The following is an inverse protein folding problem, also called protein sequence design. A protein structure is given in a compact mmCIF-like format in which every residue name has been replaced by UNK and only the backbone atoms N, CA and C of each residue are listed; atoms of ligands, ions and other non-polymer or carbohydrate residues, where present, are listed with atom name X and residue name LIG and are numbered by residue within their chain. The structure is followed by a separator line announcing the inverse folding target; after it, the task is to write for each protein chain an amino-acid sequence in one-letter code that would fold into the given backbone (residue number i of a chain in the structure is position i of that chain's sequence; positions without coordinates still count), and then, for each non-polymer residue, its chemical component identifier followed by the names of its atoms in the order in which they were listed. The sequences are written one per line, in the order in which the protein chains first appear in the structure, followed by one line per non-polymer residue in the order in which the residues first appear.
data_IF_233886857118
#
_entry.id   IF_233886857118
#
_cell.length_a   1.000
_cell.length_b   1.000
_cell.length_c   1.000
_cell.angle_alpha   90.00
_cell.angle_beta   90.00
_cell.angle_gamma   90.00
#
_symmetry.space_group_name_H-M   'P 1'
#
loop_
_entity.id
_entity.type
_entity.pdbx_description
1 polymer ?
#
# COMPACT_ATOMS: atom_id res chain seq x y z
N UNK A 1 33.66 19.54 17.95
CA UNK A 1 33.14 20.63 16.03
C UNK A 1 33.56 19.08 15.41
N UNK A 2 34.31 18.36 15.43
CA UNK A 2 34.95 17.37 14.52
C UNK A 2 33.84 16.31 14.32
N UNK A 3 33.12 15.80 15.67
CA UNK A 3 32.06 14.69 14.76
C UNK A 3 31.12 14.98 14.37
N UNK A 4 30.37 16.11 14.37
CA UNK A 4 29.58 16.52 13.35
C UNK A 4 29.37 17.21 12.09
N UNK A 5 31.37 17.58 11.87
CA UNK A 5 31.46 17.73 10.42
C UNK A 5 31.81 16.03 9.94
N UNK A 6 32.31 15.25 10.49
CA UNK A 6 32.75 14.41 10.03
C UNK A 6 31.32 13.37 9.53
N UNK A 7 30.13 13.43 10.25
CA UNK A 7 28.82 12.95 10.23
C UNK A 7 28.11 13.37 9.06
N UNK A 8 28.40 14.54 8.77
CA UNK A 8 27.68 15.49 7.78
C UNK A 8 28.45 15.06 6.39
N UNK A 9 29.97 15.06 6.02
CA UNK A 9 30.45 14.59 4.65
C UNK A 9 30.48 13.25 4.60
N UNK A 10 29.91 12.35 5.66
CA UNK A 10 29.07 10.88 5.24
C UNK A 10 27.94 11.08 4.22
N UNK A 11 27.24 11.53 5.25
CA UNK A 11 25.54 11.45 4.91
C UNK A 11 25.92 12.25 3.10
N UNK A 12 26.59 13.69 3.33
CA UNK A 12 26.81 13.96 1.99
C UNK A 12 27.38 13.21 0.38
N UNK A 13 27.83 12.42 1.05
CA UNK A 13 29.04 11.44 0.60
C UNK A 13 27.93 10.51 0.04
N UNK A 14 26.97 9.92 0.81
CA UNK A 14 25.93 8.89 1.08
C UNK A 14 25.08 9.03 -0.28
N UNK A 15 24.13 10.52 -0.33
CA UNK A 15 23.72 10.82 -0.62
C UNK A 15 23.87 11.22 -2.61
N UNK A 16 25.64 11.50 -2.52
CA UNK A 16 26.31 11.79 -3.70
C UNK A 16 25.68 10.30 -4.47
N UNK A 17 26.36 9.48 -3.66
CA UNK A 17 26.31 7.88 -4.29
C UNK A 17 24.99 7.37 -4.73
N UNK A 18 24.06 7.80 -3.89
CA UNK A 18 22.73 7.15 -4.10
C UNK A 18 22.14 8.01 -5.60
N UNK A 19 22.44 9.36 -5.52
CA UNK A 19 22.04 10.03 -6.83
C UNK A 19 22.84 9.55 -7.85
N UNK A 20 24.04 9.36 -7.89
CA UNK A 20 24.97 8.38 -9.02
C UNK A 20 24.26 7.19 -9.59
N UNK A 21 23.55 6.37 -8.46
CA UNK A 21 22.91 4.97 -8.91
C UNK A 21 21.66 5.24 -9.17
N UNK A 22 20.47 6.45 -8.96
CA UNK A 22 19.80 7.11 -10.22
C UNK A 22 19.79 6.94 -11.26
N UNK A 23 21.19 8.21 -11.08
CA UNK A 23 21.58 8.37 -12.89
C UNK A 23 21.72 7.12 -14.12
N UNK A 24 22.56 5.98 -13.33
CA UNK A 24 23.18 4.84 -13.92
C UNK A 24 21.93 4.02 -14.19
N UNK A 25 21.11 3.72 -13.14
CA UNK A 25 19.85 3.15 -13.57
C UNK A 25 18.68 3.71 -14.89
N UNK A 26 18.69 4.72 -14.50
CA UNK A 26 17.99 5.76 -15.47
C UNK A 26 18.32 5.44 -16.86
N UNK A 27 20.06 6.12 -17.01
CA UNK A 27 20.48 5.57 -18.37
C UNK A 27 20.53 3.98 -18.95
N UNK A 28 20.65 3.22 -17.58
CA UNK A 28 20.57 1.55 -18.23
C UNK A 28 19.10 1.05 -18.58
N UNK A 29 17.82 1.73 -18.08
CA UNK A 29 16.55 1.67 -18.82
C UNK A 29 16.44 2.18 -20.39
N UNK A 30 17.38 3.31 -20.90
CA UNK A 30 17.23 3.76 -22.22
C UNK A 30 15.64 4.98 -22.11
N UNK A 31 15.97 5.04 -23.50
CA UNK A 31 14.65 6.12 -23.53
C UNK A 31 12.94 5.80 -23.40
N UNK A 32 12.74 6.53 -21.97
CA UNK A 32 11.25 5.79 -21.47
C UNK A 32 10.34 7.44 -22.36
N UNK A 33 9.18 6.89 -22.61
CA UNK A 33 8.18 7.45 -22.95
C UNK A 33 6.91 7.43 -22.71
N UNK A 34 5.71 8.28 -22.43
CA UNK A 34 4.47 8.21 -22.27
C UNK A 34 4.33 7.78 -20.78
N UNK A 35 3.58 6.76 -19.91
CA UNK A 35 3.11 6.37 -18.61
C UNK A 35 4.51 5.66 -18.39
N UNK A 36 5.01 5.39 -18.87
CA UNK A 36 7.00 4.65 -18.48
C UNK A 36 7.29 5.66 -18.20
N UNK A 37 7.71 6.88 -18.48
CA UNK A 37 8.36 7.95 -18.72
C UNK A 37 7.86 9.00 -17.03
N UNK A 38 6.28 8.97 -17.00
CA UNK A 38 6.29 9.52 -15.86
C UNK A 38 6.17 8.46 -14.79
N UNK A 39 5.71 7.18 -14.53
CA UNK A 39 6.07 6.25 -13.55
C UNK A 39 7.48 6.42 -12.89
N UNK A 40 8.63 6.13 -13.66
CA UNK A 40 9.69 6.39 -13.38
C UNK A 40 10.53 7.57 -12.72
N UNK A 41 10.31 7.94 -12.06
CA UNK A 41 10.53 9.29 -11.06
C UNK A 41 11.97 8.84 -10.28
N UNK A 42 12.42 9.60 -10.05
CA UNK A 42 13.77 9.25 -8.91
C UNK A 42 13.21 8.57 -7.83
N UNK A 43 12.56 9.02 -7.19
CA UNK A 43 11.35 8.21 -6.13
C UNK A 43 11.41 6.48 -6.33
N UNK A 44 10.99 6.90 -7.46
CA UNK A 44 10.39 5.19 -7.87
C UNK A 44 12.00 4.03 -8.09
N UNK A 45 12.76 5.38 -9.37
CA UNK A 45 14.02 4.28 -9.38
C UNK A 45 15.17 3.99 -8.23
N UNK A 46 14.87 4.87 -6.86
CA UNK A 46 15.26 4.92 -5.65
C UNK A 46 14.87 3.65 -5.06
N UNK A 47 13.20 3.05 -5.22
CA UNK A 47 12.78 2.15 -4.08
C UNK A 47 13.35 0.53 -5.09
N UNK A 48 13.18 0.67 -6.49
CA UNK A 48 13.76 -0.49 -6.75
C UNK A 48 15.30 -0.58 -7.08
N UNK A 49 16.48 0.44 -6.75
CA UNK A 49 17.45 0.68 -6.17
C UNK A 49 17.58 -0.49 -4.93
N UNK A 50 16.67 0.12 -3.87
CA UNK A 50 17.20 -0.36 -2.53
C UNK A 50 16.33 -1.56 -2.02
N UNK A 51 15.48 -1.77 -3.06
CA UNK A 51 14.83 -3.50 -2.72
C UNK A 51 15.43 -4.68 -3.53
N UNK A 52 16.44 -4.01 -4.34
CA UNK A 52 18.18 -4.58 -5.25
C UNK A 52 19.39 -4.37 -4.50
N UNK A 53 19.40 -3.78 -3.15
CA UNK A 53 20.56 -3.60 -2.44
C UNK A 53 21.57 -2.52 -3.47
N UNK A 54 20.67 -1.76 -4.01
CA UNK A 54 21.52 -0.55 -4.89
C UNK A 54 22.02 -1.22 -6.21
N UNK A 55 21.85 -2.82 -6.66
CA UNK A 55 22.66 -2.97 -7.80
C UNK A 55 21.03 -3.06 -9.14
N UNK A 56 22.13 -2.50 -9.93
CA UNK A 56 21.64 -1.50 -11.01
C UNK A 56 21.22 -2.74 -11.95
N UNK A 57 21.86 -3.70 -12.45
CA UNK A 57 21.27 -4.78 -12.97
C UNK A 57 19.92 -4.92 -12.62
N UNK A 58 19.89 -5.67 -11.33
CA UNK A 58 18.26 -6.25 -10.66
C UNK A 58 17.67 -5.44 -10.73
N UNK A 59 17.43 -4.09 -10.51
CA UNK A 59 16.67 -3.07 -10.37
C UNK A 59 16.39 -2.96 -11.22
N UNK A 60 17.08 -3.02 -12.52
CA UNK A 60 16.53 -3.00 -14.09
C UNK A 60 15.63 -3.65 -14.24
N UNK A 61 16.37 -5.10 -14.13
CA UNK A 61 15.12 -6.06 -14.59
C UNK A 61 13.92 -6.55 -13.98
N UNK A 62 14.07 -5.95 -12.58
CA UNK A 62 12.99 -5.59 -11.62
C UNK A 62 12.07 -4.70 -12.39
N UNK A 63 12.44 -3.66 -12.30
CA UNK A 63 11.69 -2.33 -12.90
C UNK A 63 11.38 -2.72 -14.45
N UNK A 64 12.26 -3.32 -15.16
CA UNK A 64 11.14 -3.86 -16.46
C UNK A 64 10.22 -4.87 -16.07
N UNK A 65 10.25 -5.57 -16.20
CA UNK A 65 9.43 -6.42 -15.69
C UNK A 65 7.98 -6.07 -14.71
N UNK A 66 8.04 -4.87 -14.07
CA UNK A 66 7.24 -3.94 -13.51
C UNK A 66 6.52 -3.06 -15.05
N UNK A 67 7.41 -2.28 -15.83
CA UNK A 67 6.55 -1.67 -16.82
C UNK A 67 6.29 -2.50 -17.93
N UNK A 68 6.58 -3.82 -18.04
CA UNK A 68 5.59 -4.68 -18.66
C UNK A 68 4.45 -5.30 -18.50
N UNK A 69 4.57 -5.30 -16.70
CA UNK A 69 2.97 -5.96 -15.93
C UNK A 69 1.92 -4.64 -16.00
N UNK A 70 2.44 -2.99 -16.40
CA UNK A 70 2.04 -2.13 -15.75
C UNK A 70 1.61 -2.04 -17.35
N UNK A 71 2.00 -2.25 -18.67
CA UNK A 71 1.90 -2.40 -19.51
C UNK A 71 0.56 -3.23 -20.25
N UNK A 72 0.17 -4.28 -19.68
CA UNK A 72 -0.90 -5.07 -19.80
C UNK A 72 -1.73 -5.17 -18.59
N UNK A 73 -1.16 -5.38 -17.45
CA UNK A 73 -2.78 -4.89 -15.90
C UNK A 73 -3.08 -3.93 -16.26
N UNK A 74 -2.35 -2.41 -16.18
CA UNK A 74 -3.25 -1.67 -16.57
C UNK A 74 -4.00 -0.82 -15.40
N UNK A 75 -3.15 -0.95 -14.23
CA UNK A 75 -3.29 -0.27 -12.63
C UNK A 75 -3.82 1.06 -12.80
N UNK A 76 -3.52 1.78 -13.45
CA UNK A 76 -3.93 3.31 -13.39
C UNK A 76 -5.20 3.40 -14.04
N UNK A 77 -5.61 2.13 -15.43
CA UNK A 77 -7.38 2.11 -15.84
C UNK A 77 -8.16 1.89 -14.99
N UNK A 78 -8.00 1.07 -13.74
CA UNK A 78 -8.97 0.53 -12.90
C UNK A 78 -9.69 1.25 -12.39
N UNK A 79 -10.68 1.30 -12.32
CA UNK A 79 -11.75 2.25 -11.12
C UNK A 79 -13.05 1.82 -10.81
N UNK A 80 -12.80 2.81 -9.73
CA UNK A 80 -13.78 2.00 -8.43
C UNK A 80 -15.55 1.41 -9.08
N UNK A 81 -15.81 1.95 -9.78
CA UNK A 81 -17.27 0.51 -10.32
C UNK A 81 -17.06 -0.46 -10.46
N UNK A 82 -15.93 -0.68 -11.40
CA UNK A 82 -15.58 -2.16 -11.53
C UNK A 82 -15.44 -3.18 -9.78
N UNK A 83 -14.81 -2.52 -8.95
CA UNK A 83 -14.05 -3.27 -7.87
C UNK A 83 -14.93 -2.90 -6.76
N UNK A 84 -16.20 -1.85 -6.70
CA UNK A 84 -16.67 -1.30 -5.38
C UNK A 84 -17.06 -2.79 -4.95
N UNK A 85 -17.94 -3.95 -5.29
CA UNK A 85 -18.56 -4.93 -4.30
C UNK A 85 -17.32 -5.55 -4.07
N UNK A 86 -16.49 -5.36 -3.97
CA UNK A 86 -14.79 -6.15 -3.08
C UNK A 86 -14.95 -5.64 -1.69
N UNK A 87 -15.70 -3.92 -1.70
CA UNK A 87 -15.28 -3.10 -0.51
C UNK A 87 -16.50 -3.44 0.11
N UNK A 88 -17.69 -3.71 -0.55
CA UNK A 88 -19.01 -3.90 0.67
C UNK A 88 -18.66 -4.13 2.07
N UNK A 89 -18.32 -4.96 2.20
CA UNK A 89 -17.58 -5.28 3.70
C UNK A 89 -16.51 -4.73 4.68
N UNK A 90 -16.21 -3.60 4.00
CA UNK A 90 -15.11 -3.42 4.64
C UNK A 90 -13.55 -4.10 4.89
N UNK A 91 -13.71 -5.19 3.88
CA UNK A 91 -12.43 -6.28 3.70
C UNK A 91 -10.80 -5.87 3.38
N UNK A 92 -10.94 -4.28 2.68
CA UNK A 92 -9.82 -3.91 2.42
C UNK A 92 -10.18 -2.41 1.47
N UNK A 93 -9.70 -1.23 2.66
CA UNK A 93 -10.14 -0.06 2.35
C UNK A 93 -8.84 0.87 3.27
N UNK A 94 -8.46 2.07 2.44
CA UNK A 94 -7.93 3.14 3.23
C UNK A 94 -8.62 4.00 3.92
N UNK A 95 -7.46 3.76 5.04
CA UNK A 95 -8.19 5.01 6.29
C UNK A 95 -8.30 6.22 5.73
N UNK A 96 -9.34 7.04 6.77
CA UNK A 96 -9.13 8.17 6.72
C UNK A 96 -8.33 8.90 7.63
N UNK A 97 -7.79 8.26 8.83
CA UNK A 97 -6.73 8.86 9.43
C UNK A 97 -5.49 8.55 8.97
N UNK A 98 -4.07 9.12 9.56
CA UNK A 98 -2.77 8.89 9.09
C UNK A 98 -2.51 8.15 10.72
N UNK A 99 -0.95 7.62 10.44
CA UNK A 99 -0.13 7.63 11.39
C UNK A 99 0.38 8.60 12.01
N UNK A 100 0.94 8.48 13.35
CA UNK A 100 1.86 9.80 13.89
C UNK A 100 3.29 10.03 12.71
N UNK A 101 3.56 9.54 12.18
CA UNK A 101 4.37 9.77 10.81
C UNK A 101 3.79 10.23 9.72
N UNK A 102 2.75 10.62 9.62
CA UNK A 102 1.99 11.09 8.62
C UNK A 102 1.39 10.11 7.39
N UNK A 103 2.01 8.89 7.51
CA UNK A 103 1.34 8.42 6.71
C UNK A 103 0.37 7.63 6.66
N UNK A 104 -0.34 7.96 5.42
CA UNK A 104 -1.32 6.85 4.84
C UNK A 104 -1.62 5.30 5.43
N UNK A 105 -2.52 4.68 5.89
CA UNK A 105 -3.22 3.55 6.25
C UNK A 105 -4.03 2.56 5.39
N UNK A 106 -3.71 1.78 5.20
CA UNK A 106 -4.51 0.84 4.31
C UNK A 106 -4.87 -0.49 5.87
N UNK A 107 -6.08 -0.29 5.68
CA UNK A 107 -6.68 -1.72 6.41
C UNK A 107 -7.40 -3.04 6.03
N UNK A 108 -6.72 -4.26 6.24
CA UNK A 108 -7.31 -5.43 5.60
C UNK A 108 -8.21 -6.02 6.69
N UNK A 109 -8.99 -6.51 6.45
CA UNK A 109 -10.35 -7.33 7.62
C UNK A 109 -9.92 -8.63 6.71
N UNK A 110 -9.16 -9.45 6.46
CA UNK A 110 -9.62 -10.95 6.12
C UNK A 110 -10.73 -11.61 6.36
N UNK A 111 -11.35 -11.81 7.67
CA UNK A 111 -12.31 -11.91 8.35
C UNK A 111 -13.64 -11.52 8.25
N UNK A 112 -13.77 -10.55 6.95
CA UNK A 112 -14.43 -9.64 6.35
C UNK A 112 -14.84 -9.92 4.78
N UNK A 113 -14.19 -11.26 4.12
CA UNK A 113 -14.06 -11.92 2.72
C UNK A 113 -15.88 -12.13 2.43
N UNK A 114 -16.08 -11.72 1.22
CA UNK A 114 -17.39 -11.75 0.60
C UNK A 114 -17.51 -12.20 -0.21
N UNK A 115 -16.61 -11.97 -1.79
CA UNK A 115 -16.29 -12.48 -3.00
C UNK A 115 -15.53 -13.71 -3.05
N UNK A 116 -15.41 -14.44 -4.50
CA UNK A 116 -14.84 -15.58 -4.49
C UNK A 116 -13.78 -15.30 -5.89
N UNK A 117 -14.34 -14.05 -6.63
CA UNK A 117 -13.63 -14.45 -7.82
C UNK A 117 -11.85 -13.70 -7.68
N UNK A 118 -11.35 -14.43 -8.41
CA UNK A 118 -9.78 -14.54 -8.11
C UNK A 118 -9.57 -13.18 -9.01
N UNK A 119 -9.54 -13.10 -9.72
CA UNK A 119 -9.07 -11.63 -10.34
C UNK A 119 -9.71 -10.17 -10.21
N UNK A 120 -11.12 -10.12 -9.47
CA UNK A 120 -11.71 -9.18 -8.83
C UNK A 120 -11.15 -8.63 -7.64
N UNK A 121 -10.56 -10.08 -7.10
CA UNK A 121 -9.79 -9.58 -5.66
C UNK A 121 -8.32 -9.08 -5.68
N UNK A 122 -7.89 -9.38 -6.63
CA UNK A 122 -6.71 -8.84 -6.79
C UNK A 122 -6.53 -7.64 -7.36
N UNK A 123 -7.35 -7.39 -8.50
CA UNK A 123 -7.88 -5.78 -9.07
C UNK A 123 -8.41 -4.94 -7.91
N UNK A 124 -8.94 -4.95 -7.10
CA UNK A 124 -9.33 -4.15 -5.77
C UNK A 124 -8.18 -3.95 -4.72
N UNK A 125 -7.50 -5.07 -4.49
CA UNK A 125 -5.90 -4.73 -3.93
C UNK A 125 -5.17 -4.04 -4.91
N UNK A 126 -5.08 -4.13 -5.94
CA UNK A 126 -4.52 -3.19 -6.94
C UNK A 126 -4.81 -1.62 -6.79
N UNK A 127 -6.31 -1.39 -7.30
CA UNK A 127 -6.74 -0.51 -7.43
C UNK A 127 -6.92 0.50 -5.87
N UNK A 128 -6.53 -0.14 -4.61
CA UNK A 128 -6.51 0.64 -3.26
C UNK A 128 -5.17 0.66 -2.87
N UNK A 129 -4.04 -0.04 -3.72
CA UNK A 129 -2.29 0.53 -3.53
C UNK A 129 -2.51 1.68 -4.28
N UNK A 130 -2.92 1.86 -5.76
CA UNK A 130 -2.69 2.93 -6.38
C UNK A 130 -2.88 4.18 -6.04
N UNK A 131 -3.99 4.38 -5.32
CA UNK A 131 -5.03 4.88 -4.76
C UNK A 131 -4.77 5.52 -3.65
N UNK A 132 -3.92 4.64 -2.49
CA UNK A 132 -3.59 4.79 -1.90
C UNK A 132 -2.00 5.81 -2.34
N UNK A 133 -1.40 5.10 -3.17
CA UNK A 133 -0.16 5.68 -3.72
C UNK A 133 -0.29 7.66 -4.36
N UNK A 134 -1.05 7.41 -4.76
CA UNK A 134 -2.15 8.84 -5.67
C UNK A 134 -2.45 9.72 -4.29
N UNK A 135 -2.59 9.40 -3.22
CA UNK A 135 -3.00 10.32 -2.28
C UNK A 135 -2.26 10.17 -1.42
N UNK A 136 -0.29 9.93 -0.94
CA UNK A 136 0.41 9.98 0.00
C UNK A 136 0.78 11.09 -0.20
N UNK A 137 0.49 11.68 1.38
CA UNK A 137 1.32 13.12 1.68
C UNK A 137 2.91 13.54 0.70
N UNK A 138 2.86 15.02 0.50
CA UNK A 138 4.06 15.24 0.09
C UNK A 138 5.10 14.54 0.65
N UNK A 139 6.04 14.13 0.46
CA UNK A 139 7.87 13.39 0.42
C UNK A 139 7.81 12.26 1.14
N UNK A 140 6.49 11.99 1.58
CA UNK A 140 5.67 10.64 1.71
C UNK A 140 6.12 9.37 0.51
N UNK A 141 6.62 8.31 0.86
CA UNK A 141 6.55 7.49 -0.02
C UNK A 141 5.92 5.82 0.19
N UNK A 142 5.51 5.59 1.83
CA UNK A 142 5.11 4.70 2.13
C UNK A 142 4.26 4.56 3.07
N UNK A 143 3.18 3.10 3.03
CA UNK A 143 2.00 3.27 4.27
C UNK A 143 2.25 2.01 4.45
N UNK A 144 1.02 2.40 6.05
CA UNK A 144 1.25 1.26 7.18
C UNK A 144 -0.49 0.45 6.61
N UNK A 145 0.15 -0.43 7.19
CA UNK A 145 -1.28 -1.37 7.13
C UNK A 145 -1.40 -2.24 8.43
N UNK A 146 -2.68 -1.69 9.36
CA UNK A 146 -3.47 -2.53 10.00
C UNK A 146 -4.35 -3.85 9.41
N UNK A 147 -4.06 -5.28 9.92
CA UNK A 147 -4.71 -6.16 9.77
C UNK A 147 -5.96 -6.96 10.92
N UNK A 148 -6.46 -6.88 10.66
CA UNK A 148 -7.27 -7.47 11.86
C UNK A 148 -7.82 -9.03 10.94
N UNK A 149 -7.56 -9.60 12.08
CA UNK A 149 -7.75 -11.30 11.75
C UNK A 149 -8.76 -11.45 13.24
N UNK A 150 -9.72 -10.25 13.68
CA UNK A 150 -10.56 -11.21 14.26
C UNK A 150 -12.06 -11.49 13.41
N UNK A 151 -12.13 -12.54 13.51
CA UNK A 151 -13.27 -13.50 12.67
C UNK A 151 -13.05 -14.60 12.28
N UNK A 152 -11.47 -14.40 11.53
CA UNK A 152 -10.89 -14.84 10.08
C UNK A 152 -10.67 -16.54 11.00
N UNK A 153 -11.41 -17.37 9.82
CA UNK A 153 -10.83 -18.39 9.86
C UNK A 153 -10.37 -19.16 8.78
N UNK A 154 -10.33 -20.61 7.97
CA UNK A 154 -10.04 -21.51 6.98
C UNK A 154 -11.09 -21.38 5.88
N UNK A 155 -12.69 -20.77 7.00
CA UNK A 155 -13.67 -21.24 6.18
C UNK A 155 -13.94 -19.98 5.05
N UNK A 156 -13.66 -19.07 5.32
CA UNK A 156 -13.80 -16.76 5.18
C UNK A 156 -11.99 -16.44 4.66
N UNK A 157 -11.80 -17.66 4.28
CA UNK A 157 -10.23 -17.37 4.21
C UNK A 157 -10.00 -16.83 2.57
N UNK A 158 -9.13 -15.94 2.47
CA UNK A 158 -8.95 -15.86 0.78
C UNK A 158 -8.06 -16.90 -0.03
N UNK A 159 -8.91 -17.60 -1.20
CA UNK A 159 -7.62 -18.87 -1.63
C UNK A 159 -6.67 -18.47 -1.52
N UNK A 160 -5.91 -19.66 -1.43
CA UNK A 160 -4.50 -19.46 -0.88
C UNK A 160 -3.65 -19.21 -2.60
N UNK A 161 -4.08 -19.27 -3.80
CA UNK A 161 -3.64 -18.73 -5.18
C UNK A 161 -3.53 -17.23 -4.69
N UNK A 162 -4.86 -16.82 -4.57
CA UNK A 162 -5.63 -15.09 -4.96
C UNK A 162 -3.83 -14.50 -3.91
N UNK A 163 -3.91 -15.44 -2.36
CA UNK A 163 -3.25 -14.38 -1.45
C UNK A 163 -1.63 -15.04 -2.20
N UNK A 164 -1.41 -15.53 -2.31
CA UNK A 164 0.07 -15.74 -3.12
C UNK A 164 0.38 -14.83 -3.95
N UNK A 165 -0.69 -14.78 -5.05
CA UNK A 165 -0.23 -13.71 -6.30
C UNK A 165 -0.35 -12.54 -5.79
N UNK A 166 -1.41 -12.13 -4.68
CA UNK A 166 -1.37 -10.54 -4.41
C UNK A 166 0.24 -10.62 -3.54
N UNK A 167 0.62 -11.33 -2.93
CA UNK A 167 1.98 -11.24 -2.39
C UNK A 167 3.05 -11.28 -3.61
N UNK A 168 2.90 -11.69 -5.11
CA UNK A 168 3.63 -11.97 -5.92
C UNK A 168 3.79 -10.25 -6.00
N UNK A 169 2.45 -10.01 -6.23
CA UNK A 169 2.23 -8.01 -6.91
C UNK A 169 3.31 -7.29 -6.09
N UNK A 170 2.90 -7.31 -4.82
CA UNK A 170 3.31 -6.46 -3.83
C UNK A 170 4.92 -6.45 -3.76
N UNK A 171 5.49 -7.72 -3.61
CA UNK A 171 6.72 -8.32 -3.90
C UNK A 171 7.30 -7.35 -4.63
N UNK A 172 7.04 -7.91 -6.53
CA UNK A 172 7.68 -7.13 -7.61
C UNK A 172 7.22 -6.12 -8.08
N UNK A 173 6.40 -5.38 -7.72
CA UNK A 173 5.92 -4.09 -8.27
C UNK A 173 5.40 -3.02 -7.58
N UNK A 174 5.28 -3.48 -6.19
CA UNK A 174 5.63 -2.35 -5.32
C UNK A 174 6.66 -2.13 -4.11
N UNK A 175 7.78 -2.38 -4.61
CA UNK A 175 9.30 -2.47 -3.52
C UNK A 175 8.96 -1.30 -2.90
N UNK A 176 9.79 -1.31 -1.62
CA UNK A 176 10.06 -0.18 -0.50
C UNK A 176 8.36 0.58 -0.19
N UNK A 177 7.22 0.17 -0.30
CA UNK A 177 6.03 0.74 0.00
C UNK A 177 5.22 0.48 1.43
N UNK A 178 5.88 -0.15 1.97
CA UNK A 178 5.19 -0.95 3.24
C UNK A 178 6.11 -0.32 4.44
N UNK A 179 5.76 0.56 4.90
CA UNK A 179 6.41 1.06 6.66
C UNK A 179 6.66 0.19 7.35
N UNK A 180 5.16 -0.09 7.39
CA UNK A 180 4.83 -0.98 8.79
C UNK A 180 3.77 -1.82 8.88
N UNK A 181 3.55 -3.35 9.32
CA UNK A 181 2.05 -4.12 9.20
C UNK A 181 1.90 -4.40 10.67
N UNK A 182 0.72 -4.12 10.99
CA UNK A 182 0.60 -4.41 12.43
C UNK A 182 -0.56 -5.39 12.33
N UNK A 183 -0.59 -6.52 12.86
CA UNK A 183 -1.59 -7.76 12.48
C UNK A 183 -1.75 -7.70 13.95
N UNK A 184 -3.54 -7.74 13.94
CA UNK A 184 -4.14 -7.91 14.93
C UNK A 184 -4.92 -9.02 15.34
N UNK A 185 -5.02 -10.19 16.57
CA UNK A 185 -5.36 -11.13 16.64
C UNK A 185 -5.16 -12.03 15.82
N UNK A 186 -3.85 -12.20 15.20
CA UNK A 186 -3.79 -13.26 14.22
C UNK A 186 -3.81 -14.81 14.74
N UNK A 187 -3.72 -15.88 13.69
CA UNK A 187 -3.73 -17.19 14.82
C UNK A 187 -2.08 -16.93 14.91
N UNK A 188 -2.17 -17.91 16.37
CA UNK A 188 -1.36 -18.15 16.88
C UNK A 188 -0.03 -19.09 15.93
N UNK A 189 -0.06 -19.76 15.21
CA UNK A 189 0.68 -20.05 14.09
C UNK A 189 1.83 -19.40 13.59
N UNK A 190 0.82 -18.06 13.35
CA UNK A 190 1.66 -16.64 12.70
C UNK A 190 2.90 -16.48 13.49
N UNK A 191 2.65 -16.24 14.57
CA UNK A 191 3.89 -16.15 15.74
C UNK A 191 5.09 -16.38 15.24
N UNK A 192 4.76 -17.86 15.07
CA UNK A 192 5.84 -19.12 15.42
C UNK A 192 6.15 -18.89 14.16
N UNK A 193 5.76 -18.73 13.21
CA UNK A 193 6.10 -18.69 11.68
C UNK A 193 7.13 -17.76 11.50
N UNK A 194 6.84 -16.42 11.92
CA UNK A 194 7.24 -14.85 12.19
C UNK A 194 8.88 -15.32 12.87
N UNK A 195 8.94 -16.03 13.81
CA UNK A 195 10.30 -16.44 15.16
C UNK A 195 10.86 -16.91 13.94
N UNK A 196 10.82 -18.11 12.99
CA UNK A 196 11.55 -18.72 12.15
C UNK A 196 12.15 -18.01 10.92
N UNK A 197 11.31 -17.01 10.20
CA UNK A 197 11.58 -16.27 8.55
C UNK A 197 12.61 -15.09 9.52
N UNK A 198 12.66 -15.13 10.58
CA UNK A 198 13.65 -13.65 11.47
C UNK A 198 15.29 -14.14 10.69
N UNK A 199 15.33 -15.46 10.57
CA UNK A 199 16.64 -16.02 9.98
C UNK A 199 17.03 -15.79 8.58
N UNK A 200 15.77 -15.52 8.26
CA UNK A 200 16.04 -15.39 6.55
C UNK A 200 15.68 -13.74 5.63
N UNK A 201 14.95 -13.47 6.65
CA UNK A 201 15.20 -11.67 6.24
C UNK A 201 15.96 -10.81 6.73
N UNK A 202 16.08 -9.61 6.21
CA UNK A 202 17.15 -8.66 6.45
C UNK A 202 16.31 -7.81 8.10
N UNK A 203 17.10 -7.71 8.76
CA UNK A 203 16.99 -6.91 10.02
C UNK A 203 15.45 -6.08 9.58
N UNK A 204 15.75 -4.71 8.95
CA UNK A 204 14.84 -3.98 8.49
C UNK A 204 12.93 -4.50 7.87
N UNK A 205 13.38 -5.27 7.31
CA UNK A 205 11.89 -6.17 6.36
C UNK A 205 11.29 -6.99 7.75
N UNK A 206 12.23 -7.88 8.80
CA UNK A 206 11.85 -8.11 9.53
C UNK A 206 10.89 -7.50 10.81
N UNK A 207 11.65 -5.72 10.72
CA UNK A 207 11.41 -5.01 11.83
C UNK A 207 10.01 -4.44 12.02
N UNK A 208 9.61 -4.36 10.41
CA UNK A 208 8.27 -3.91 9.71
C UNK A 208 6.61 -4.46 10.00
N UNK A 209 7.12 -5.91 10.45
CA UNK A 209 5.80 -6.63 10.95
C UNK A 209 5.67 -6.25 12.69
N UNK A 210 4.61 -6.22 13.45
CA UNK A 210 4.02 -5.94 15.00
C UNK A 210 2.80 -6.92 14.85
N UNK A 211 3.22 -7.27 15.93
CA UNK A 211 1.85 -8.65 16.28
C UNK A 211 1.05 -7.48 17.58
N UNK A 212 0.04 -7.42 17.42
CA UNK A 212 -1.11 -6.59 18.53
C UNK A 212 -1.73 -7.52 19.02
N UNK A 213 -2.06 -7.23 20.40
CA UNK A 213 -3.27 -7.72 21.09
C UNK A 213 -3.96 -6.80 22.26
N UNK A 214 -5.41 -6.79 21.84
CA UNK A 214 -5.91 -5.88 22.82
C UNK A 214 -5.95 -5.63 24.28
N UNK A 215 -6.16 -6.96 24.61
CA UNK A 215 -5.75 -7.06 25.93
C UNK A 215 -4.10 -6.94 26.57
N UNK A 216 -3.31 -6.68 25.41
CA UNK A 216 -1.65 -6.73 26.00
C UNK A 216 -1.32 -5.36 26.13
N UNK A 217 -0.83 -4.76 27.60
CA UNK A 217 -0.55 -3.40 27.75
C UNK A 217 0.92 -3.05 26.56
N UNK A 218 1.82 -4.01 26.69
CA UNK A 218 2.82 -3.23 25.47
C UNK A 218 2.34 -2.92 24.32
N UNK A 219 1.64 -3.64 23.49
CA UNK A 219 0.73 -3.57 22.44
C UNK A 219 -0.34 -2.25 22.02
N UNK A 220 -0.54 -2.27 23.50
CA UNK A 220 -1.97 -0.98 22.93
C UNK A 220 -0.63 0.47 23.38
N UNK A 221 0.62 0.29 24.28
CA UNK A 221 1.67 1.05 24.09
C UNK A 221 2.32 1.76 22.65
N UNK A 222 2.36 0.45 22.22
CA UNK A 222 2.64 0.22 20.76
C UNK A 222 1.97 1.14 19.94
N UNK A 223 0.94 0.83 20.18
CA UNK A 223 -0.62 1.95 18.93
C UNK A 223 -0.51 3.08 19.48
N UNK A 224 -0.44 3.25 20.67
CA UNK A 224 -0.45 4.82 21.05
C UNK A 224 1.39 5.16 20.56
N UNK A 225 2.07 5.11 20.50
CA UNK A 225 3.52 5.17 19.75
C UNK A 225 3.50 5.80 18.50
N UNK A 226 2.53 4.86 17.75
CA UNK A 226 2.31 5.12 15.89
C UNK A 226 1.10 5.54 15.35
N UNK A 227 -0.11 5.78 16.70
CA UNK A 227 -1.23 6.19 16.16
C UNK A 227 -1.84 7.20 17.15
N UNK A 228 -2.59 8.40 16.64
CA UNK A 228 -3.62 8.93 18.02
C UNK A 228 -4.59 8.29 17.99
N UNK A 229 -4.80 7.52 19.32
CA UNK A 229 -5.65 6.73 19.72
C UNK A 229 -7.28 7.35 19.76
N UNK A 230 -7.18 8.70 19.67
CA UNK A 230 -8.65 9.74 19.48
C UNK A 230 -9.58 9.28 17.95
N UNK A 231 -8.68 8.73 17.53
CA UNK A 231 -9.19 8.86 15.81
C UNK A 231 -8.94 7.51 15.24
N UNK A 232 -7.99 6.37 16.07
CA UNK A 232 -8.09 5.09 15.90
C UNK A 232 -9.11 4.43 16.17
N UNK A 233 -9.76 3.48 15.15
CA UNK A 233 -10.80 2.40 15.44
C UNK A 233 -10.86 1.65 16.55
N UNK A 234 -11.78 1.52 17.20
CA UNK A 234 -11.81 0.84 18.55
C UNK A 234 -11.12 -0.68 18.33
N UNK A 235 -11.60 -1.13 17.40
CA UNK A 235 -11.30 -2.62 16.71
C UNK A 235 -9.51 -2.48 16.86
N UNK A 236 -8.85 -1.28 16.87
CA UNK A 236 -7.84 -1.36 17.14
C UNK A 236 -7.02 -1.09 18.13
N UNK A 237 -7.58 -0.53 19.39
CA UNK A 237 -7.58 -0.62 20.24
C UNK A 237 -7.77 1.17 20.19
N UNK A 238 -8.44 2.16 19.55
CA UNK A 238 -8.13 3.15 19.75
C UNK A 238 -10.05 3.80 20.16
N UNK A 239 -10.23 5.01 20.07
CA UNK A 239 -11.62 5.54 20.81
C UNK A 239 -12.45 6.03 19.35
N UNK A 240 -12.16 6.25 18.51
CA UNK A 240 -13.23 5.86 17.59
C UNK A 240 -14.18 4.96 17.23
N UNK A 241 -15.23 4.99 17.01
CA UNK A 241 -16.35 3.97 17.14
C UNK A 241 -17.01 4.12 15.45
N UNK A 242 -16.53 5.52 14.65
CA UNK A 242 -17.07 4.93 13.22
C UNK A 242 -17.31 4.01 13.10
N UNK A 243 -18.03 3.13 12.21
CA UNK A 243 -18.15 2.35 11.29
C UNK A 243 -17.85 2.25 10.00
N UNK A 244 -16.83 1.08 9.30
CA UNK A 244 -16.71 1.50 7.67
C UNK A 244 -17.87 1.74 7.04
N UNK A 245 -18.47 3.13 6.73
CA UNK A 245 -19.45 3.81 5.32
C UNK A 245 -18.76 3.15 4.18
N UNK A 246 -19.45 2.39 3.84
CA UNK A 246 -19.19 2.05 2.07
C UNK A 246 -19.55 3.45 1.24
N UNK A 247 -20.83 3.90 1.11
CA UNK A 247 -21.08 4.89 0.47
C UNK A 247 -20.30 5.56 0.67
N UNK A 248 -19.95 6.37 1.80
CA UNK A 248 -18.57 7.73 1.85
C UNK A 248 -17.71 7.26 1.55
N UNK A 249 -16.97 6.11 1.40
CA UNK A 249 -16.18 5.72 0.68
C UNK A 249 -16.01 5.15 -0.41
N UNK A 250 -17.09 4.97 -1.48
CA UNK A 250 -16.95 4.82 -2.61
C UNK A 250 -17.40 6.47 -3.19
N UNK A 251 -17.58 7.30 -2.53
CA UNK A 251 -17.57 8.81 -3.05
C UNK A 251 -16.30 9.08 -3.42
N UNK A 252 -15.48 8.86 -1.90
CA UNK A 252 -14.45 9.25 -1.97
C UNK A 252 -13.42 8.65 -3.20
N UNK A 253 -13.44 7.35 -3.15
CA UNK A 253 -12.71 6.63 -4.55
C UNK A 253 -13.19 7.16 -6.06
N UNK A 254 -14.15 7.88 -6.10
CA UNK A 254 -15.42 7.94 -7.33
C UNK A 254 -14.06 9.74 -7.64
N UNK A 255 -14.05 10.52 -6.35
CA UNK A 255 -13.17 11.35 -6.45
C UNK A 255 -11.85 11.04 -6.94
N UNK A 256 -11.25 9.96 -6.28
CA UNK A 256 -10.09 9.55 -6.32
C UNK A 256 -9.68 9.10 -8.01
N UNK A 257 -10.59 8.53 -8.67
CA UNK A 257 -10.45 7.90 -10.01
C UNK A 257 -10.90 9.68 -11.09
N UNK A 258 -11.78 10.31 -10.93
CA UNK A 258 -11.03 11.50 -11.48
C UNK A 258 -9.43 12.16 -11.35
N UNK A 259 -8.99 12.35 -9.99
CA UNK A 259 -7.56 12.28 -9.81
C UNK A 259 -6.88 11.61 -10.39
N UNK A 260 -6.84 10.37 -10.63
CA UNK A 260 -5.98 9.35 -10.95
C UNK A 260 -6.30 9.49 -13.08
N UNK A 261 -7.32 9.81 -13.05
CA UNK A 261 -7.74 9.91 -14.67
C UNK A 261 -6.52 11.76 -15.20
N UNK A 262 -7.08 12.62 -14.86
CA UNK A 262 -5.78 13.85 -14.77
C UNK A 262 -4.78 13.26 -14.33
N UNK A 263 -4.15 12.70 -13.44
CA UNK A 263 -2.62 12.74 -13.19
C UNK A 263 -2.40 11.75 -14.66
N UNK A 264 -3.01 10.47 -15.35
CA UNK A 264 -2.38 9.38 -15.92
C UNK A 264 -2.77 10.21 -17.61
N UNK A 265 -3.42 11.40 -17.59
CA UNK A 265 -3.91 11.83 -19.11
C UNK A 265 -5.12 10.90 -19.51
N UNK A 266 -5.80 10.36 -18.62
CA UNK A 266 -7.08 10.04 -19.49
C UNK A 266 -8.64 10.80 -19.86
N UNK A 267 -9.42 10.72 -21.35
CA UNK A 267 -10.40 11.54 -21.39
C UNK A 267 -11.49 11.40 -20.55
N UNK A 268 -11.80 13.13 -19.88
CA UNK A 268 -12.97 12.99 -19.26
C UNK A 268 -14.45 12.33 -18.75
N UNK A 269 -14.09 11.50 -19.98
CA UNK A 269 -15.68 11.07 -20.96
C UNK A 269 -15.89 9.73 -20.46
N UNK A 270 -14.82 9.37 -19.99
CA UNK A 270 -15.38 7.25 -19.09
C UNK A 270 -15.69 8.27 -17.66
N UNK A 271 -15.55 9.31 -17.10
CA UNK A 271 -15.52 9.23 -15.88
C UNK A 271 -16.54 9.61 -15.22
N UNK A 272 -17.44 10.29 -15.92
CA UNK A 272 -19.30 11.34 -15.85
C UNK A 272 -20.22 10.46 -15.37
N UNK A 273 -20.64 9.38 -15.72
CA UNK A 273 -21.42 8.93 -16.40
C UNK A 273 -22.30 7.96 -14.93
N UNK A 274 -21.67 8.45 -13.66
CA UNK A 274 -22.01 7.41 -12.36
C UNK A 274 -22.70 8.35 -11.20
N UNK A 275 -22.54 9.67 -11.67
CA UNK A 275 -21.97 10.49 -10.03
C UNK A 275 -23.90 11.58 -10.01
N UNK A 276 -24.96 10.91 -10.95
CA UNK A 276 -26.44 11.26 -10.90
C UNK A 276 -27.28 10.27 -10.33
N UNK A 277 -27.43 10.28 -9.30
CA UNK A 277 -28.53 9.39 -8.62
C UNK A 277 -29.69 10.20 -9.65
N UNK A 278 -30.09 9.54 -9.86
CA UNK A 278 -31.77 9.96 -10.61
C UNK A 278 -32.64 10.11 -9.47
N UNK A 279 -33.86 11.24 -9.54
CA UNK A 279 -34.00 12.01 -8.63
C UNK A 279 -35.54 10.87 -8.86
N UNK A 280 -35.40 10.99 -7.20
CA UNK A 280 -36.75 10.29 -6.77
C UNK A 280 -38.14 10.19 -7.91
N UNK A 281 -39.53 9.57 -8.17
CA UNK A 281 -40.14 9.59 -8.88
C UNK A 281 -41.25 10.64 -7.60
N UNK A 282 -41.57 11.58 -7.64
CA UNK A 282 -42.40 12.27 -6.45
C UNK A 282 -43.57 10.91 -6.16
N UNK A 283 -43.89 10.13 -5.32
CA UNK A 283 -45.09 9.51 -5.12
C UNK A 283 -45.84 9.89 -3.85
#
# INVERSE_FOLDING_TARGET
MFRRKHHRDHHENDQMHQKEKINELRAAMGQLSGRSLQFCTDACLRRYLEARNWNVDKSKNMLQETLKWRSTYKPEEICWHEVAHEGETGKLYRANFLDREGRLVLVLRPGKQNTSSHDNQLRHVVYLLENTILNLPEGQEQMVWLIDFTGWSLSNSVPIKTAREAAYILQNHYPERLSAAFLYNPPKIFETFWKIVKYFLDPKTFQKVKFVYLKNTESMELMQRFFDIDILPTEFGGRDNSPYDHEEFSRLMAKDDIKSAKLWGFDDTLHLTVVAPEPEPNS
#
